data_IF_975886608846
#
_entry.id   IF_975886608846
#
_cell.length_a   1.000
_cell.length_b   1.000
_cell.length_c   1.000
_cell.angle_alpha   90.00
_cell.angle_beta   90.00
_cell.angle_gamma   90.00
#
_symmetry.space_group_name_H-M   'P 1'
#
loop_
_entity.id
_entity.type
_entity.pdbx_description
1 polymer ?
#
# COMPACT_ATOMS: atom_id res chain seq x y z
N UNK A 1 26.29 32.80 -18.61
CA UNK A 1 24.79 31.95 -18.97
C UNK A 1 24.56 30.73 -18.20
N UNK A 2 24.37 31.10 -17.14
CA UNK A 2 23.76 30.35 -15.67
C UNK A 2 23.60 28.65 -16.13
N UNK A 3 23.81 27.72 -15.51
CA UNK A 3 23.19 26.43 -16.21
C UNK A 3 21.74 26.47 -15.18
N UNK A 4 20.99 26.50 -16.13
CA UNK A 4 19.16 25.77 -15.65
C UNK A 4 19.35 25.07 -14.49
N UNK A 5 19.38 25.26 -12.74
CA UNK A 5 19.06 24.01 -12.73
C UNK A 5 17.43 23.56 -12.17
N UNK A 6 17.47 22.50 -13.08
CA UNK A 6 16.85 21.53 -13.52
C UNK A 6 16.27 21.23 -12.12
N UNK A 7 14.81 21.64 -11.12
CA UNK A 7 14.16 21.67 -9.78
C UNK A 7 13.79 20.80 -10.48
N UNK A 8 14.10 19.80 -9.79
CA UNK A 8 13.38 17.93 -9.94
C UNK A 8 12.00 18.14 -9.22
N UNK A 9 10.98 18.94 -9.59
CA UNK A 9 9.57 18.43 -9.12
C UNK A 9 9.24 16.86 -8.83
N UNK A 10 9.31 16.50 -7.25
CA UNK A 10 9.26 15.21 -6.57
C UNK A 10 7.93 15.51 -6.68
N UNK A 11 7.27 14.26 -7.40
CA UNK A 11 5.90 13.61 -7.44
C UNK A 11 5.51 12.73 -6.40
N UNK A 12 4.80 13.48 -5.65
CA UNK A 12 4.16 12.81 -4.45
C UNK A 12 2.49 11.95 -4.50
N UNK A 13 2.29 10.80 -4.43
CA UNK A 13 1.31 10.38 -4.21
C UNK A 13 0.54 9.61 -3.00
N UNK A 14 -0.58 9.49 -2.75
CA UNK A 14 -1.45 9.33 -1.67
C UNK A 14 -2.39 8.30 -2.05
N UNK A 15 -2.18 6.68 -1.85
CA UNK A 15 -3.38 6.19 -2.26
C UNK A 15 -3.99 5.19 -1.55
N UNK A 16 -5.13 4.61 -1.12
CA UNK A 16 -5.48 3.54 -0.35
C UNK A 16 -6.05 2.45 -0.48
N UNK A 17 -6.04 1.77 0.00
CA UNK A 17 -7.11 0.07 0.12
C UNK A 17 -8.20 0.80 0.82
N UNK A 18 -9.24 -0.38 0.49
CA UNK A 18 -10.48 -0.16 1.21
C UNK A 18 -10.90 -0.39 2.35
N UNK A 19 -9.99 -0.84 3.21
CA UNK A 19 -10.32 -0.90 4.65
C UNK A 19 -10.76 -0.13 5.55
N UNK A 20 -9.92 1.65 5.62
CA UNK A 20 -10.02 2.49 6.04
C UNK A 20 -9.76 4.16 5.06
N UNK A 21 -10.22 4.15 3.84
CA UNK A 21 -9.96 4.99 3.25
C UNK A 21 -10.48 6.54 3.93
N UNK A 22 -11.39 6.32 4.95
CA UNK A 22 -11.60 8.14 5.63
C UNK A 22 -10.19 8.44 6.22
N UNK A 23 -9.25 7.76 6.67
CA UNK A 23 -7.73 7.83 7.30
C UNK A 23 -6.90 8.44 6.34
N UNK A 24 -6.86 7.58 4.92
CA UNK A 24 -6.35 7.88 4.03
C UNK A 24 -6.62 9.17 3.53
N UNK A 25 -7.73 9.75 3.18
CA UNK A 25 -8.13 11.22 3.05
C UNK A 25 -7.94 12.54 3.81
N UNK A 26 -7.78 12.05 5.13
CA UNK A 26 -7.66 12.94 6.54
C UNK A 26 -6.21 12.95 5.81
N UNK A 27 -5.27 11.68 6.01
CA UNK A 27 -3.60 12.56 5.86
C UNK A 27 -3.48 13.37 4.38
N UNK A 28 -4.17 12.67 3.10
CA UNK A 28 -4.11 13.70 2.06
C UNK A 28 -4.18 15.05 2.40
N UNK A 29 -5.63 15.03 2.87
CA UNK A 29 -5.74 16.62 3.08
C UNK A 29 -5.01 17.23 4.18
N UNK A 30 -4.20 16.89 4.99
CA UNK A 30 -3.30 17.61 5.33
C UNK A 30 -1.77 17.69 4.81
N UNK A 31 -1.90 17.24 4.33
CA UNK A 31 -0.74 17.16 3.16
C UNK A 31 -0.93 18.05 1.87
N UNK A 32 -1.96 18.81 1.73
CA UNK A 32 -2.69 19.40 0.85
C UNK A 32 -3.01 18.91 -0.99
N UNK A 33 -3.47 17.96 -0.48
CA UNK A 33 -3.46 16.97 -2.12
C UNK A 33 -4.89 15.93 -1.99
N UNK A 34 -5.52 15.88 -2.59
CA UNK A 34 -6.24 14.27 -2.84
C UNK A 34 -5.53 13.05 -3.09
N UNK A 35 -6.13 12.18 -2.29
CA UNK A 35 -6.27 10.92 -1.99
C UNK A 35 -6.33 10.54 -3.44
N UNK A 36 -5.55 9.68 -4.24
CA UNK A 36 -5.18 9.21 -5.78
C UNK A 36 -6.05 7.79 -5.90
N UNK A 37 -6.72 7.49 -6.88
CA UNK A 37 -7.83 6.76 -7.59
C UNK A 37 -6.82 5.44 -7.44
N UNK A 38 -7.09 4.48 -6.60
CA UNK A 38 -6.24 3.13 -7.17
C UNK A 38 -6.98 1.86 -8.08
N UNK A 39 -8.47 2.17 -8.39
CA UNK A 39 -9.60 1.67 -9.12
C UNK A 39 -9.87 0.05 -8.78
N UNK A 40 -9.93 -0.09 -7.72
CA UNK A 40 -9.86 -1.83 -7.29
C UNK A 40 -10.96 -2.37 -7.55
N UNK A 41 -10.64 -3.22 -8.65
CA UNK A 41 -12.26 -4.05 -8.71
C UNK A 41 -11.91 -5.69 -8.14
N UNK A 42 -13.19 -6.48 -7.79
CA UNK A 42 -13.13 -7.31 -7.08
C UNK A 42 -14.08 -8.19 -8.42
N UNK A 43 -13.20 -9.27 -8.25
CA UNK A 43 -14.25 -10.50 -9.43
C UNK A 43 -15.05 -11.35 -8.89
N UNK A 44 -16.01 -12.16 -9.14
CA UNK A 44 -16.73 -12.98 -8.59
C UNK A 44 -16.62 -14.29 -7.67
N UNK A 45 -14.68 -14.59 -8.25
CA UNK A 45 -14.16 -15.69 -7.03
C UNK A 45 -13.39 -14.77 -5.99
N UNK A 46 -13.77 -13.19 -5.59
CA UNK A 46 -12.88 -12.90 -4.30
C UNK A 46 -11.33 -12.26 -4.96
N UNK A 47 -10.69 -12.42 -6.00
CA UNK A 47 -9.40 -11.82 -6.24
C UNK A 47 -9.73 -10.48 -6.55
N UNK A 48 -9.00 -9.92 -6.56
CA UNK A 48 -8.60 -8.22 -6.61
C UNK A 48 -7.31 -7.88 -8.15
N UNK A 49 -7.98 -6.73 -8.23
CA UNK A 49 -7.43 -6.05 -9.40
C UNK A 49 -7.05 -4.65 -9.34
N UNK A 50 -6.55 -4.38 -8.56
CA UNK A 50 -5.89 -2.73 -8.72
C UNK A 50 -5.28 -2.19 -9.82
N UNK A 51 -5.82 -0.85 -10.03
CA UNK A 51 -5.20 -0.39 -11.27
C UNK A 51 -5.19 1.18 -11.14
N UNK A 52 -4.29 1.87 -10.87
CA UNK A 52 -3.79 3.40 -10.22
C UNK A 52 -4.77 3.81 -11.95
N UNK A 53 -5.66 4.78 -11.69
CA UNK A 53 -6.57 5.87 -12.76
C UNK A 53 -4.79 6.54 -12.91
N UNK A 54 -4.71 7.18 -12.24
CA UNK A 54 -2.92 8.00 -12.84
C UNK A 54 -1.39 7.56 -13.38
N UNK A 55 -0.89 8.08 -14.19
CA UNK A 55 -0.10 7.79 -14.08
C UNK A 55 1.04 7.44 -12.48
N UNK A 56 1.03 6.90 -12.50
CA UNK A 56 2.42 6.73 -10.88
C UNK A 56 4.17 6.15 -11.10
N UNK A 57 4.73 6.46 -12.52
CA UNK A 57 5.36 6.56 -13.40
C UNK A 57 6.83 7.46 -12.69
N UNK A 58 7.57 7.45 -11.85
CA UNK A 58 8.79 8.01 -11.57
C UNK A 58 8.52 8.92 -9.87
N UNK A 59 7.16 8.55 -9.54
CA UNK A 59 6.62 8.86 -8.25
C UNK A 59 6.63 8.20 -7.07
N UNK A 60 7.05 9.37 -5.99
CA UNK A 60 7.25 8.70 -4.81
C UNK A 60 5.43 8.24 -4.01
N UNK A 61 5.06 6.31 -3.83
CA UNK A 61 3.89 6.37 -4.08
C UNK A 61 4.11 5.81 -2.39
N UNK A 62 2.58 6.49 -2.18
CA UNK A 62 2.56 6.22 -0.17
C UNK A 62 1.42 5.29 -0.59
N UNK A 63 1.35 3.78 0.02
CA UNK A 63 0.39 2.97 -0.39
C UNK A 63 -0.65 2.83 1.26
N UNK A 64 -0.93 3.66 1.84
CA UNK A 64 -1.91 3.33 2.66
C UNK A 64 -3.29 2.13 3.06
N UNK A 65 -2.79 1.49 4.04
CA UNK A 65 -4.03 0.19 4.20
C UNK A 65 -3.90 -0.12 6.05
N UNK A 66 -4.77 -0.06 6.32
CA UNK A 66 -4.89 -1.13 8.17
C UNK A 66 -5.33 -2.41 8.11
N UNK A 67 -4.68 -3.44 8.43
CA UNK A 67 -5.06 -5.01 8.19
C UNK A 67 -5.75 -5.02 9.40
N UNK A 68 -7.36 -5.04 8.91
CA UNK A 68 -8.18 -5.43 9.85
C UNK A 68 -9.49 -5.80 9.03
N UNK A 69 -10.31 -6.62 9.86
CA UNK A 69 -11.30 -6.93 8.98
C UNK A 69 -12.72 -6.21 9.04
N UNK A 70 -13.32 -5.79 8.20
CA UNK A 70 -14.48 -5.01 7.68
C UNK A 70 -15.55 -5.62 6.04
N UNK A 71 -16.49 -5.51 6.25
CA UNK A 71 -17.27 -5.43 5.47
C UNK A 71 -17.43 -6.87 4.88
N UNK A 72 -17.55 -8.10 5.24
CA UNK A 72 -16.73 -9.44 4.96
C UNK A 72 -15.58 -10.03 4.87
N UNK A 73 -15.13 -8.84 4.65
CA UNK A 73 -13.41 -9.05 4.32
C UNK A 73 -12.73 -9.52 5.58
N UNK A 74 -11.91 -10.03 5.35
CA UNK A 74 -10.28 -10.61 6.36
C UNK A 74 -9.49 -9.60 6.50
N UNK A 75 -8.54 -9.86 7.87
CA UNK A 75 -6.92 -9.88 7.90
C UNK A 75 -5.96 -9.54 6.27
N UNK A 76 -6.40 -10.98 6.14
CA UNK A 76 -5.60 -11.48 5.03
C UNK A 76 -6.07 -10.83 3.65
N UNK A 77 -7.20 -10.12 3.34
CA UNK A 77 -7.72 -9.88 2.01
C UNK A 77 -6.71 -8.42 2.78
N UNK A 78 -6.66 -7.41 3.40
CA UNK A 78 -6.54 -6.29 3.47
C UNK A 78 -5.07 -6.31 3.03
N UNK A 79 -4.21 -7.62 3.81
CA UNK A 79 -2.87 -7.58 3.41
C UNK A 79 -2.84 -7.53 1.82
N UNK A 80 -3.34 -9.02 1.05
CA UNK A 80 -3.48 -8.82 0.00
C UNK A 80 -3.61 -8.01 -1.33
N UNK A 81 -4.51 -7.40 -0.82
CA UNK A 81 -5.02 -5.54 -1.20
C UNK A 81 -3.90 -4.72 -1.59
N UNK A 82 -2.79 -4.66 -0.06
CA UNK A 82 -1.49 -3.50 0.09
C UNK A 82 -0.76 -4.45 -1.00
N UNK A 83 -0.70 -5.71 -0.96
CA UNK A 83 0.66 -6.48 -1.79
C UNK A 83 0.53 -6.09 -3.32
N UNK A 84 -0.85 -6.39 -3.52
CA UNK A 84 -1.21 -6.26 -5.31
C UNK A 84 -0.97 -4.93 -5.34
N UNK A 85 -1.32 -3.93 -4.56
CA UNK A 85 -1.37 -2.79 -5.11
C UNK A 85 -0.11 -2.19 -5.35
N UNK A 86 0.98 -2.81 -4.03
CA UNK A 86 2.75 -2.22 -4.21
C UNK A 86 3.19 -3.14 -5.27
N UNK A 87 2.76 -4.28 -5.99
CA UNK A 87 3.28 -5.05 -7.13
C UNK A 87 2.86 -3.88 -8.13
N UNK A 88 1.50 -3.24 -8.59
CA UNK A 88 0.86 -2.96 -9.47
C UNK A 88 1.83 -1.58 -9.86
N UNK A 89 2.62 -0.53 -8.26
CA UNK A 89 2.87 0.27 -8.55
C UNK A 89 4.49 0.11 -9.10
N UNK A 90 4.93 -1.00 -8.83
CA UNK A 90 6.16 -1.47 -9.08
C UNK A 90 6.49 -2.07 -10.51
N UNK A 91 5.71 -2.38 -10.67
CA UNK A 91 5.43 -2.68 -12.52
C UNK A 91 5.20 -1.78 -13.30
N UNK A 92 4.30 -0.41 -12.67
CA UNK A 92 3.81 1.06 -13.28
C UNK A 92 5.05 1.94 -13.27
N UNK A 93 6.55 1.36 -12.75
CA UNK A 93 7.73 2.44 -12.62
C UNK A 93 7.94 3.48 -11.66
N UNK A 94 6.94 2.64 -10.39
CA UNK A 94 7.12 4.13 -9.47
C UNK A 94 8.42 4.18 -8.85
N UNK A 95 8.80 5.54 -8.36
CA UNK A 95 10.52 6.01 -8.12
C UNK A 95 10.51 4.98 -7.11
N UNK A 96 9.95 5.02 -5.61
CA UNK A 96 9.68 4.44 -4.52
C UNK A 96 8.10 3.94 -4.42
N UNK A 97 8.32 3.06 -3.44
CA UNK A 97 6.58 2.70 -3.16
C UNK A 97 6.95 2.73 -1.42
N UNK A 98 6.02 3.59 -0.58
CA UNK A 98 6.37 3.08 1.25
C UNK A 98 4.84 2.80 1.31
N UNK A 99 4.83 1.34 2.03
CA UNK A 99 3.74 0.61 2.45
C UNK A 99 3.63 1.58 3.97
N UNK A 100 2.53 2.54 4.23
CA UNK A 100 1.99 2.65 5.31
C UNK A 100 0.63 2.05 5.79
N UNK A 101 1.38 1.07 7.18
CA UNK A 101 0.27 0.21 7.57
C UNK A 101 -0.25 0.33 9.20
N UNK A 102 -1.08 1.61 8.95
CA UNK A 102 -1.29 2.47 10.62
C UNK A 102 -1.89 1.00 11.50
N UNK A 103 -2.43 0.03 11.26
CA UNK A 103 -2.39 -1.30 11.99
C UNK A 103 -1.88 -2.43 10.90
N UNK A 104 -0.96 -3.21 12.07
CA UNK A 104 -0.04 -3.64 11.37
C UNK A 104 -0.28 -5.46 11.53
N UNK A 105 -1.15 -5.95 10.75
CA UNK A 105 -2.08 -7.37 11.02
C UNK A 105 -0.80 -8.61 11.15
N UNK A 106 -1.25 -9.07 11.95
CA UNK A 106 -0.13 -10.37 12.52
C UNK A 106 0.95 -9.91 13.24
N UNK A 107 0.75 -8.51 13.60
CA UNK A 107 2.21 -7.76 15.16
C UNK A 107 2.17 -9.07 15.56
N UNK A 108 1.03 -9.34 16.65
CA UNK A 108 1.28 -10.41 17.73
C UNK A 108 1.81 -11.27 17.64
N UNK A 109 2.12 -11.65 16.55
CA UNK A 109 2.77 -13.19 15.95
C UNK A 109 4.53 -12.77 15.80
N UNK A 110 5.04 -12.10 16.89
CA UNK A 110 6.57 -11.54 16.34
C UNK A 110 7.50 -12.10 16.79
N UNK A 111 7.14 -13.39 17.13
CA UNK A 111 8.24 -14.40 18.40
C UNK A 111 7.57 -15.65 18.26
N UNK A 112 8.11 -16.58 18.49
CA UNK A 112 7.96 -18.53 18.64
C UNK A 112 7.31 -18.34 19.76
N UNK A 113 6.10 -18.02 20.51
CA UNK A 113 5.82 -18.63 22.05
C UNK A 113 5.59 -20.36 22.05
N UNK A 114 6.18 -21.12 21.18
CA UNK A 114 5.86 -22.21 21.05
C UNK A 114 6.77 -23.02 20.17
N UNK A 115 6.96 -24.44 20.03
CA UNK A 115 7.60 -24.75 18.83
C UNK A 115 6.51 -25.02 18.32
N UNK A 116 7.24 -25.27 16.29
CA UNK A 116 6.43 -25.31 15.24
C UNK A 116 5.68 -24.14 14.59
N UNK A 117 5.55 -23.06 15.67
CA UNK A 117 4.90 -21.68 14.94
C UNK A 117 5.52 -20.89 14.05
N UNK A 118 4.67 -20.40 13.46
CA UNK A 118 5.51 -19.22 12.50
C UNK A 118 6.00 -17.96 13.21
N UNK A 119 6.25 -16.81 12.85
CA UNK A 119 6.76 -16.24 12.87
C UNK A 119 5.76 -14.86 11.79
N UNK A 120 4.35 -15.17 12.06
CA UNK A 120 3.92 -14.24 10.69
C UNK A 120 4.15 -12.85 10.91
N UNK A 121 4.62 -11.91 11.69
CA UNK A 121 4.79 -10.35 11.21
C UNK A 121 5.97 -10.45 10.60
N UNK A 122 7.06 -11.37 10.71
CA UNK A 122 8.23 -11.61 10.21
C UNK A 122 8.26 -12.08 8.45
N UNK A 123 7.14 -12.73 8.03
CA UNK A 123 6.83 -13.50 6.96
C UNK A 123 5.42 -12.16 6.01
N UNK A 124 5.30 -11.50 6.90
CA UNK A 124 4.25 -10.49 5.85
C UNK A 124 5.32 -9.52 5.91
N UNK A 125 6.16 -8.67 6.81
CA UNK A 125 7.40 -8.14 5.99
C UNK A 125 8.15 -8.61 4.98
N UNK A 126 8.74 -10.10 5.21
CA UNK A 126 9.27 -10.54 3.73
C UNK A 126 8.01 -10.47 2.39
N UNK A 127 7.07 -10.59 2.82
CA UNK A 127 6.32 -10.03 1.28
C UNK A 127 6.23 -8.72 0.61
N UNK A 128 5.69 -8.24 2.05
CA UNK A 128 6.21 -6.33 1.56
C UNK A 128 7.49 -6.25 0.00
N UNK A 129 8.53 -6.88 1.28
CA UNK A 129 9.93 -6.72 0.53
C UNK A 129 10.11 -7.25 -0.92
N UNK A 130 9.39 -8.58 -0.82
CA UNK A 130 8.90 -8.92 -2.48
C UNK A 130 8.19 -8.36 -3.31
N UNK A 131 7.16 -8.00 -3.12
CA UNK A 131 6.07 -7.07 -3.31
C UNK A 131 7.04 -6.04 -4.47
N UNK A 132 7.30 -5.39 -3.92
CA UNK A 132 8.06 -3.86 -4.52
C UNK A 132 9.03 -2.85 -3.58
#
# INVERSE_FOLDING_TARGET
MEPLEKVTTKKLAVYSGRTHSTLAEEVASHLGMSLGNPNIVEFSNGEIRPRFAESVRGTDVFIMQSHYGIDGRSVNDSIMEQLTMIDAAERASAKRITAVCPFYGYARQDRKAEGREPITARLIADMFRLAG
#
